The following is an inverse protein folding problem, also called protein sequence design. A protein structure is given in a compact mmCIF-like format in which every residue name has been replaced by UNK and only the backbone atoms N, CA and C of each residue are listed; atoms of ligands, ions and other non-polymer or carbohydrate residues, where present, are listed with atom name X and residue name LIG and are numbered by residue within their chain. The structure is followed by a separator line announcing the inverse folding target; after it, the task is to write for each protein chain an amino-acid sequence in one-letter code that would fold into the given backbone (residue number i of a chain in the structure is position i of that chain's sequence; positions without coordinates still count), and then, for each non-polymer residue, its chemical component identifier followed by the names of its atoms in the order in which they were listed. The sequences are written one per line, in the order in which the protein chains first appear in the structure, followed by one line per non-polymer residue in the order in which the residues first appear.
data_IF_191280891258
#
_entry.id   IF_191280891258
#
_cell.length_a   1.000
_cell.length_b   1.000
_cell.length_c   1.000
_cell.angle_alpha   90.00
_cell.angle_beta   90.00
_cell.angle_gamma   90.00
#
_symmetry.space_group_name_H-M   'P 1'
#
loop_
_entity.id
_entity.type
_entity.pdbx_description
1 polymer ?
#
# COMPACT_ATOMS: atom_id res chain seq x y z
N UNK A 1 -12.62 16.72 11.62
CA UNK A 1 -11.40 17.21 11.09
C UNK A 1 -10.44 16.24 10.39
N UNK A 2 -10.73 15.63 9.20
CA UNK A 2 -9.56 14.40 9.16
C UNK A 2 -8.20 14.88 8.45
N UNK A 3 -7.37 14.72 9.05
CA UNK A 3 -6.04 15.10 9.18
C UNK A 3 -5.93 15.23 7.11
N UNK A 4 -4.93 16.09 6.31
CA UNK A 4 -4.12 15.73 5.27
C UNK A 4 -3.89 14.40 5.05
N UNK A 5 -2.97 14.47 6.14
CA UNK A 5 -1.92 12.86 5.90
C UNK A 5 -3.46 11.45 6.16
N UNK A 6 -4.32 11.51 7.58
CA UNK A 6 -4.91 10.70 7.40
C UNK A 6 -5.98 10.61 5.96
N UNK A 7 -6.15 11.85 5.23
CA UNK A 7 -6.79 11.64 4.08
C UNK A 7 -5.95 10.95 2.97
N UNK A 8 -5.09 10.93 3.17
CA UNK A 8 -3.82 10.23 2.37
C UNK A 8 -3.83 9.22 2.54
N UNK A 9 -3.52 8.71 3.88
CA UNK A 9 -2.93 7.24 4.42
C UNK A 9 -4.44 6.17 3.74
N UNK A 10 -5.63 6.70 3.67
CA UNK A 10 -6.77 6.24 3.52
C UNK A 10 -7.03 6.48 2.13
N UNK A 11 -6.19 7.25 1.50
CA UNK A 11 -6.52 7.09 0.09
C UNK A 11 -5.83 5.91 -0.60
N UNK A 12 -4.01 6.13 -0.28
CA UNK A 12 -3.26 5.27 -0.88
C UNK A 12 -3.87 3.75 -0.37
N UNK A 13 -4.18 3.41 1.15
CA UNK A 13 -4.62 2.39 1.28
C UNK A 13 -5.82 1.83 0.34
N UNK A 14 -6.68 2.55 0.22
CA UNK A 14 -7.99 2.07 -0.59
C UNK A 14 -7.61 1.87 -2.30
N UNK A 15 -6.16 2.57 -2.32
CA UNK A 15 -5.73 2.31 -3.77
C UNK A 15 -4.79 0.87 -3.75
N UNK A 16 -4.31 0.37 -3.50
CA UNK A 16 -3.51 -0.91 -2.95
C UNK A 16 -4.63 -1.69 -2.54
N UNK A 17 -5.85 -2.09 -1.67
CA UNK A 17 -6.49 -2.85 -1.73
C UNK A 17 -7.48 -3.07 -3.18
N UNK A 18 -7.94 -1.82 -3.94
CA UNK A 18 -8.78 -1.86 -5.27
C UNK A 18 -7.53 -2.84 -6.14
N UNK A 19 -6.65 -2.65 -6.00
CA UNK A 19 -5.65 -3.34 -7.39
C UNK A 19 -5.44 -4.63 -6.70
N UNK A 20 -5.54 -5.04 -5.42
CA UNK A 20 -5.94 -6.79 -5.33
C UNK A 20 -7.34 -7.19 -5.71
N UNK A 21 -8.16 -6.43 -5.93
CA UNK A 21 -9.70 -6.53 -6.44
C UNK A 21 -9.93 -7.18 -7.76
N UNK A 22 -8.82 -5.99 -8.04
CA UNK A 22 -9.00 -5.95 -9.99
C UNK A 22 -7.91 -7.11 -10.46
N UNK A 23 -6.65 -7.33 -9.48
CA UNK A 23 -5.96 -8.42 -9.93
C UNK A 23 -6.19 -9.85 -8.98
N UNK A 24 -7.18 -10.98 -9.49
CA UNK A 24 -7.19 -11.89 -9.16
C UNK A 24 -6.16 -13.05 -9.14
N UNK A 25 -5.15 -12.66 -9.22
CA UNK A 25 -3.94 -13.60 -9.98
C UNK A 25 -3.67 -14.65 -10.59
N UNK A 26 -5.09 -14.78 -11.26
CA UNK A 26 -5.39 -16.03 -12.42
C UNK A 26 -4.95 -15.47 -14.22
N UNK A 27 -4.33 -14.17 -14.03
CA UNK A 27 -3.38 -14.27 -15.57
C UNK A 27 -2.26 -14.75 -15.50
N UNK A 28 -1.89 -14.85 -17.02
CA UNK A 28 -1.00 -15.80 -17.36
C UNK A 28 0.95 -14.91 -16.56
N UNK A 29 0.72 -13.62 -16.69
CA UNK A 29 1.60 -12.27 -15.69
C UNK A 29 0.79 -12.00 -14.56
N UNK A 30 0.58 -12.38 -13.43
CA UNK A 30 -0.41 -11.56 -12.34
C UNK A 30 0.58 -10.48 -11.86
N UNK A 31 1.67 -10.38 -11.83
CA UNK A 31 2.84 -10.08 -11.23
C UNK A 31 3.18 -7.99 -12.22
N UNK A 32 2.96 -8.48 -13.46
CA UNK A 32 3.20 -7.55 -14.55
C UNK A 32 1.52 -6.77 -14.50
N UNK A 33 0.14 -7.72 -14.40
CA UNK A 33 -1.31 -7.07 -14.42
C UNK A 33 -1.03 -5.76 -13.31
N UNK A 34 -0.49 -6.45 -12.04
CA UNK A 34 -0.23 -5.55 -10.72
C UNK A 34 0.50 -4.01 -11.30
N UNK A 35 1.42 -4.65 -11.77
CA UNK A 35 2.55 -3.29 -12.05
C UNK A 35 1.86 -2.30 -12.85
N UNK A 36 0.89 -2.86 -13.97
CA UNK A 36 -0.13 -2.09 -14.88
C UNK A 36 -0.97 -1.34 -14.13
N UNK A 37 -1.28 -1.82 -13.21
CA UNK A 37 -2.89 -1.08 -12.26
C UNK A 37 -1.96 0.11 -11.24
N UNK A 38 -0.67 -0.30 -10.60
CA UNK A 38 0.17 0.44 -10.22
C UNK A 38 0.31 2.04 -11.25
N UNK A 39 0.84 1.62 -12.48
CA UNK A 39 1.50 2.79 -13.47
C UNK A 39 -0.14 3.64 -13.78
N UNK A 40 -0.89 3.07 -13.59
CA UNK A 40 -2.22 3.49 -14.31
C UNK A 40 -2.66 4.72 -12.50
N UNK A 41 -2.37 4.39 -11.52
CA UNK A 41 -2.96 5.30 -10.62
C UNK A 41 -2.13 6.26 -9.94
N UNK A 42 -0.65 5.92 -10.55
CA UNK A 42 0.60 6.94 -10.23
C UNK A 42 0.38 8.48 -10.05
N UNK A 43 -0.80 8.57 -11.14
CA UNK A 43 -1.10 10.16 -11.39
C UNK A 43 -1.83 10.48 -9.88
N UNK A 44 -2.76 9.35 -9.31
CA UNK A 44 -3.52 9.98 -8.44
C UNK A 44 -2.91 10.25 -6.94
N UNK A 45 -1.71 8.89 -7.24
CA UNK A 45 -1.23 8.98 -5.73
C UNK A 45 -0.03 10.12 -6.19
N UNK A 46 0.58 10.95 -6.68
CA UNK A 46 0.89 12.13 -7.57
C UNK A 46 0.62 13.65 -6.67
N UNK A 47 -1.07 12.84 -7.00
CA UNK A 47 -1.86 14.24 -6.54
C UNK A 47 -2.26 14.16 -4.76
N UNK A 48 -2.29 12.92 -4.17
CA UNK A 48 -2.15 12.79 -2.60
C UNK A 48 -1.17 13.11 -2.21
N UNK A 49 0.11 12.79 -2.59
CA UNK A 49 1.17 13.11 -2.34
C UNK A 49 1.47 14.51 -2.28
N UNK A 50 1.21 15.85 -3.62
CA UNK A 50 1.03 16.85 -3.25
C UNK A 50 0.44 17.64 -2.24
N UNK A 51 -0.68 17.06 -1.76
CA UNK A 51 -1.66 17.32 -0.66
C UNK A 51 -1.58 17.64 0.68
N UNK A 52 0.18 16.53 0.43
CA UNK A 52 0.57 16.00 1.82
C UNK A 52 1.76 17.29 2.22
N UNK A 53 2.34 17.16 0.92
CA UNK A 53 3.26 18.30 0.87
C UNK A 53 4.89 17.04 0.93
N UNK A 54 4.57 15.98 0.60
CA UNK A 54 5.68 15.63 0.86
C UNK A 54 6.85 15.30 -0.27
N UNK A 55 7.79 14.86 -0.23
CA UNK A 55 8.94 15.15 -1.08
C UNK A 55 8.91 13.65 -2.25
N UNK A 56 9.60 13.92 -3.76
CA UNK A 56 9.17 13.26 -4.52
C UNK A 56 9.57 11.50 -4.29
N UNK A 57 10.47 11.45 -3.64
CA UNK A 57 11.43 10.56 -2.92
C UNK A 57 10.16 9.78 -2.27
N UNK A 58 9.08 10.04 -1.92
CA UNK A 58 7.85 9.52 -0.98
C UNK A 58 7.30 8.71 -2.35
N UNK A 59 7.39 8.83 -3.55
CA UNK A 59 6.64 8.29 -4.55
C UNK A 59 7.18 6.96 -4.88
N UNK A 60 8.85 7.11 -4.73
CA UNK A 60 9.39 5.75 -4.80
C UNK A 60 9.00 4.38 -3.72
N UNK A 61 8.48 5.11 -2.30
CA UNK A 61 8.28 4.28 -0.91
C UNK A 61 7.24 3.47 -1.38
N UNK A 62 5.82 4.45 -1.48
CA UNK A 62 4.67 3.82 -1.64
C UNK A 62 4.60 2.69 -3.01
N UNK A 63 5.69 2.83 -3.87
CA UNK A 63 5.75 1.92 -5.53
C UNK A 63 6.07 0.73 -4.98
N UNK A 64 7.47 0.98 -3.51
CA UNK A 64 7.67 -0.34 -2.93
C UNK A 64 6.82 -0.99 -2.36
N UNK A 65 6.19 -0.41 -1.04
CA UNK A 65 4.79 -0.60 -0.13
C UNK A 65 3.73 -1.85 -1.27
N UNK A 66 3.30 -1.24 -2.57
CA UNK A 66 2.36 -1.69 -3.58
C UNK A 66 3.00 -2.96 -3.87
N UNK A 67 4.35 -2.89 -4.14
CA UNK A 67 5.03 -4.04 -4.52
C UNK A 67 4.86 -5.14 -3.85
N UNK A 68 5.55 -5.30 -2.80
CA UNK A 68 5.62 -6.42 -1.60
C UNK A 68 4.24 -6.21 -1.00
N UNK A 69 3.53 -5.67 -1.03
CA UNK A 69 2.41 -6.56 -1.08
C UNK A 69 1.45 -7.14 -2.28
N UNK A 70 1.68 -6.60 -3.49
CA UNK A 70 1.15 -7.32 -4.71
C UNK A 70 1.99 -9.03 -4.78
N UNK A 71 3.52 -8.92 -4.18
CA UNK A 71 3.64 -10.00 -4.18
C UNK A 71 3.84 -11.15 -2.94
N UNK A 72 3.42 -10.53 -1.70
CA UNK A 72 2.70 -11.28 -0.57
C UNK A 72 1.60 -11.76 -1.16
N UNK A 73 0.75 -11.45 -1.51
CA UNK A 73 -0.46 -11.52 -2.26
C UNK A 73 -0.43 -12.89 -3.18
N UNK A 74 0.17 -12.86 -4.42
CA UNK A 74 0.34 -13.37 -5.25
C UNK A 74 1.00 -15.11 -5.01
N UNK A 75 2.13 -14.57 -4.39
CA UNK A 75 2.77 -15.84 -3.21
C UNK A 75 1.56 -17.13 -2.45
N UNK A 76 0.93 -16.36 -2.25
CA UNK A 76 -0.14 -16.80 -1.52
C UNK A 76 0.04 -16.37 0.24
N UNK A 77 0.64 -15.73 0.19
CA UNK A 77 1.63 -15.50 1.86
C UNK A 77 0.32 -14.75 2.62
N UNK A 78 -0.70 -14.46 2.07
CA UNK A 78 -1.59 -13.76 3.41
C UNK A 78 -2.80 -14.22 3.16
N UNK A 79 -3.34 -14.27 4.60
CA UNK A 79 -3.11 -13.85 5.62
C UNK A 79 -1.89 -14.35 6.97
N UNK A 80 -0.77 -15.04 6.63
CA UNK A 80 -0.30 -15.52 7.70
C UNK A 80 0.44 -14.41 8.83
N UNK A 81 -0.53 -14.44 9.30
CA UNK A 81 0.20 -13.47 10.54
C UNK A 81 0.80 -14.22 12.13
N UNK A 82 1.90 -14.14 12.25
CA UNK A 82 2.71 -14.83 12.84
C UNK A 82 2.28 -14.95 14.45
N UNK A 83 1.01 -13.70 14.55
CA UNK A 83 0.80 -13.64 16.01
C UNK A 83 -0.46 -14.30 15.91
N UNK A 84 -1.41 -14.63 14.83
CA UNK A 84 -2.79 -15.69 14.72
C UNK A 84 -2.80 -16.54 13.70
N UNK A 85 -3.60 -17.66 14.38
CA UNK A 85 -3.70 -18.73 13.48
C UNK A 85 -5.41 -18.30 12.56
N UNK A 86 -6.42 -17.94 13.54
CA UNK A 86 -7.64 -17.29 12.58
C UNK A 86 -7.21 -16.20 11.47
N UNK A 87 -7.75 -16.81 10.18
CA UNK A 87 -7.57 -15.84 9.01
C UNK A 87 -8.62 -14.65 8.69
N UNK A 88 -9.45 -14.16 9.86
CA UNK A 88 -9.88 -13.21 9.97
C UNK A 88 -8.98 -11.99 10.52
N UNK A 89 -8.86 -12.61 11.93
CA UNK A 89 -7.99 -11.65 12.42
C UNK A 89 -6.72 -11.36 11.92
N UNK A 90 -5.91 -12.55 11.43
CA UNK A 90 -4.71 -12.42 10.50
C UNK A 90 -4.89 -11.21 9.27
N UNK A 91 -6.07 -11.29 8.45
CA UNK A 91 -6.32 -10.57 7.33
C UNK A 91 -6.61 -8.79 8.24
N UNK A 92 -7.07 -8.50 8.71
CA UNK A 92 -7.34 -7.60 9.83
C UNK A 92 -5.59 -6.85 10.06
N UNK A 93 -4.88 -7.91 10.96
CA UNK A 93 -3.60 -6.83 11.14
C UNK A 93 -2.56 -6.99 9.68
N UNK A 94 -2.87 -7.82 8.64
CA UNK A 94 -2.34 -7.25 7.51
C UNK A 94 -2.60 -5.98 6.90
N UNK A 95 -3.75 -5.63 7.36
CA UNK A 95 -4.67 -4.29 6.61
C UNK A 95 -4.11 -3.51 7.59
N UNK A 96 -3.86 -3.72 9.17
CA UNK A 96 -3.32 -2.38 9.90
C UNK A 96 -2.03 -2.38 9.74
N UNK A 97 -1.22 -3.20 9.60
CA UNK A 97 0.46 -3.37 8.96
C UNK A 97 0.79 -2.59 7.29
N UNK A 98 -0.28 -2.71 6.85
CA UNK A 98 0.04 -2.04 5.72
C UNK A 98 -0.48 0.15 5.72
N UNK A 99 -1.44 -0.35 6.44
CA UNK A 99 -1.89 1.12 7.11
C UNK A 99 -0.69 1.77 8.01
N UNK A 100 -0.03 1.21 8.75
CA UNK A 100 0.90 1.41 9.31
C UNK A 100 2.12 2.29 8.46
N UNK A 101 2.64 0.94 7.75
CA UNK A 101 3.79 1.45 6.62
C UNK A 101 3.56 2.52 5.70
N UNK A 102 2.02 2.57 5.76
CA UNK A 102 1.93 3.67 4.72
C UNK A 102 1.91 5.11 5.45
N UNK A 103 1.71 5.01 6.69
CA UNK A 103 1.60 6.52 7.61
C UNK A 103 3.22 6.55 8.19
N UNK A 104 3.93 5.72 8.12
CA UNK A 104 5.69 5.99 8.08
C UNK A 104 6.18 6.77 6.71
N UNK A 105 5.84 6.16 6.13
CA UNK A 105 6.40 7.09 4.90
C UNK A 105 5.74 7.95 4.05
N UNK A 106 4.44 8.98 4.97
CA UNK A 106 3.71 9.44 4.66
C UNK A 106 4.60 11.17 5.61
N UNK A 107 4.86 10.35 6.96
CA UNK A 107 5.17 11.29 8.60
C UNK A 107 6.13 10.61 8.80
N UNK A 108 7.43 10.54 8.14
CA UNK A 108 8.57 9.58 8.67
C UNK A 108 9.14 9.94 10.12
N UNK A 109 9.12 8.98 10.94
CA UNK A 109 9.58 9.80 12.09
C UNK A 109 10.97 10.81 12.15
N UNK A 110 10.92 11.77 12.66
CA UNK A 110 12.09 12.97 12.83
C UNK A 110 13.41 12.14 12.81
N UNK A 111 13.53 11.00 13.31
CA UNK A 111 15.01 10.10 13.35
C UNK A 111 15.51 9.80 11.99
N UNK A 112 14.92 10.03 10.87
CA UNK A 112 14.89 9.10 9.47
C UNK A 112 15.04 10.40 8.38
N UNK A 113 14.88 11.32 8.68
CA UNK A 113 15.10 12.76 8.06
C UNK A 113 16.64 13.04 8.19
N UNK A 114 17.60 12.52 7.07
CA UNK A 114 18.90 13.13 6.85
C UNK A 114 19.19 13.90 5.96
#
# INVERSE_FOLDING_TARGET
MTSPLDAAVTALHGLIVTARSENPGTSPDPYLDGLALWVSVVPQVREVLAAVGTHESTLGEVEYIYREAVTAWLCGDEPYNLLTDDPVTAALLADDELEHKIRVVLDPPAVWIF
#
